data_IF_598127367832
#
_entry.id   IF_598127367832
#
_cell.length_a   1.000
_cell.length_b   1.000
_cell.length_c   1.000
_cell.angle_alpha   90.00
_cell.angle_beta   90.00
_cell.angle_gamma   90.00
#
_symmetry.space_group_name_H-M   'P 1'
#
loop_
_entity.id
_entity.type
_entity.pdbx_description
1 polymer ?
#
# COMPACT_ATOMS: atom_id res chain seq x y z
N UNK A 1 12.62 17.97 7.64
CA UNK A 1 11.09 16.92 7.62
C UNK A 1 11.88 15.94 6.86
N UNK A 2 11.49 15.46 7.55
CA UNK A 2 12.21 13.48 6.74
C UNK A 2 11.20 13.12 6.19
N UNK A 3 11.56 12.56 4.52
CA UNK A 3 10.68 11.98 3.68
C UNK A 3 10.95 10.25 4.04
N UNK A 4 9.58 9.89 4.28
CA UNK A 4 9.32 8.35 4.05
C UNK A 4 9.81 7.97 3.11
N UNK A 5 10.93 6.96 3.20
CA UNK A 5 11.65 5.57 1.71
C UNK A 5 11.11 4.99 2.24
N UNK A 6 9.93 4.13 3.03
CA UNK A 6 9.98 2.64 3.44
C UNK A 6 8.77 2.02 2.21
N UNK A 7 8.25 0.79 2.77
CA UNK A 7 7.64 0.59 1.27
C UNK A 7 6.16 1.29 1.28
N UNK A 8 5.73 2.02 0.16
CA UNK A 8 4.23 2.78 0.60
C UNK A 8 3.44 1.80 0.14
N UNK A 9 2.79 0.73 -0.80
CA UNK A 9 2.06 -0.35 -0.31
C UNK A 9 1.74 -0.95 1.10
N UNK A 10 2.84 -0.20 1.79
CA UNK A 10 2.00 -0.59 3.19
C UNK A 10 1.27 -0.16 3.85
N UNK A 11 1.55 1.36 3.57
CA UNK A 11 0.52 2.55 4.00
C UNK A 11 -0.89 2.33 3.54
N UNK A 12 -1.30 1.72 2.10
CA UNK A 12 -2.47 2.11 1.96
C UNK A 12 -3.08 0.73 2.20
N UNK A 13 -2.62 -0.23 2.53
CA UNK A 13 -3.06 -1.70 4.05
C UNK A 13 -3.31 -1.08 4.76
N UNK A 14 -2.29 -0.28 5.17
CA UNK A 14 -2.56 -0.11 7.16
C UNK A 14 -4.09 1.05 6.78
N UNK A 15 -4.05 2.12 6.01
CA UNK A 15 -5.11 3.00 6.18
C UNK A 15 -6.37 2.43 5.47
N UNK A 16 -6.41 1.07 5.11
CA UNK A 16 -7.67 0.54 4.60
C UNK A 16 -7.86 1.22 3.02
N UNK A 17 -7.30 2.12 2.51
CA UNK A 17 -7.63 2.61 1.38
C UNK A 17 -6.53 2.91 0.58
N UNK A 18 -6.41 3.14 -1.12
CA UNK A 18 -5.79 3.13 -2.21
C UNK A 18 -5.32 4.81 -1.98
N UNK A 19 -4.14 5.06 -0.99
CA UNK A 19 -3.45 6.36 -1.62
C UNK A 19 -2.60 6.69 -2.56
N UNK A 20 -2.55 5.66 -3.67
CA UNK A 20 -1.99 5.72 -5.38
C UNK A 20 -0.28 6.08 -5.18
N UNK A 21 0.54 6.04 -4.01
CA UNK A 21 1.70 6.14 -4.00
C UNK A 21 3.04 5.60 -4.86
N UNK A 22 2.12 4.95 -5.65
CA UNK A 22 3.25 4.29 -6.51
C UNK A 22 2.86 4.40 -7.86
N UNK A 23 1.85 5.47 -8.39
CA UNK A 23 1.25 5.87 -9.64
C UNK A 23 0.57 4.57 -10.74
N UNK A 24 0.83 4.48 -11.54
CA UNK A 24 0.73 3.32 -12.72
C UNK A 24 0.89 1.79 -12.00
N UNK A 25 1.29 1.65 -11.40
CA UNK A 25 1.19 0.31 -10.36
C UNK A 25 -0.10 0.29 -9.83
N UNK A 26 -0.34 1.28 -8.74
CA UNK A 26 -1.79 1.32 -7.98
C UNK A 26 -2.86 0.92 -8.88
N UNK A 27 -3.41 1.16 -10.49
CA UNK A 27 -4.47 0.80 -11.29
C UNK A 27 -4.30 -0.20 -11.95
N UNK A 28 -2.87 -0.84 -11.65
CA UNK A 28 -3.31 -2.52 -11.87
C UNK A 28 -3.35 -3.58 -11.36
N UNK A 29 -3.46 -4.80 -11.69
CA UNK A 29 -3.62 -5.75 -10.31
C UNK A 29 -2.92 -6.40 -9.86
N UNK A 30 -1.73 -5.54 -10.69
CA UNK A 30 -0.35 -5.73 -9.33
C UNK A 30 -0.05 -4.98 -8.38
N UNK A 31 -1.20 -4.20 -8.04
CA UNK A 31 -1.04 -3.18 -6.46
C UNK A 31 -1.47 -4.18 -5.39
N UNK A 32 -0.73 -4.33 -4.37
CA UNK A 32 -0.64 -4.89 -3.35
C UNK A 32 -1.75 -4.75 -2.49
N UNK A 33 -2.54 -3.17 -2.70
CA UNK A 33 -3.74 -3.35 -1.56
C UNK A 33 -4.94 -4.37 -2.58
N UNK A 34 -5.09 -4.26 -3.73
CA UNK A 34 -6.15 -5.26 -4.08
C UNK A 34 -5.66 -6.34 -4.39
N UNK A 35 -4.72 -6.80 -4.19
CA UNK A 35 -4.24 -8.67 -3.78
C UNK A 35 -4.36 -8.42 -2.13
N UNK A 36 -4.43 -7.64 -1.24
CA UNK A 36 -4.40 -7.84 0.11
C UNK A 36 -4.53 -6.59 0.40
N UNK A 37 -6.51 -6.54 1.17
CA UNK A 37 -6.87 -5.39 1.25
C UNK A 37 -7.03 -5.49 3.19
N UNK A 38 -5.96 -6.59 3.29
CA UNK A 38 -5.47 -6.37 4.80
C UNK A 38 -4.85 -5.56 5.31
N UNK A 39 -4.61 -5.29 6.98
CA UNK A 39 -3.22 -4.63 7.45
C UNK A 39 -2.28 -5.16 7.09
N UNK A 40 -0.82 -4.70 6.86
CA UNK A 40 0.36 -5.82 7.09
C UNK A 40 1.06 -5.64 8.36
N UNK A 41 0.95 -7.13 8.37
CA UNK A 41 1.55 -7.98 10.00
C UNK A 41 1.12 -9.33 10.26
N UNK A 42 1.75 -9.86 11.23
CA UNK A 42 1.67 -11.11 11.53
C UNK A 42 0.12 -11.80 11.44
N UNK A 43 -0.45 -10.94 11.95
CA UNK A 43 -1.73 -11.10 12.48
C UNK A 43 -2.96 -10.00 11.40
N UNK A 44 -2.04 -9.86 10.67
CA UNK A 44 -2.56 -8.84 9.09
C UNK A 44 -3.20 -10.09 7.81
#
# INVERSE_FOLDING_TARGET
MARYIGPSCKLCRRENMKLFLKGDRCYSDNCAFERRSYPPGQHG
#
